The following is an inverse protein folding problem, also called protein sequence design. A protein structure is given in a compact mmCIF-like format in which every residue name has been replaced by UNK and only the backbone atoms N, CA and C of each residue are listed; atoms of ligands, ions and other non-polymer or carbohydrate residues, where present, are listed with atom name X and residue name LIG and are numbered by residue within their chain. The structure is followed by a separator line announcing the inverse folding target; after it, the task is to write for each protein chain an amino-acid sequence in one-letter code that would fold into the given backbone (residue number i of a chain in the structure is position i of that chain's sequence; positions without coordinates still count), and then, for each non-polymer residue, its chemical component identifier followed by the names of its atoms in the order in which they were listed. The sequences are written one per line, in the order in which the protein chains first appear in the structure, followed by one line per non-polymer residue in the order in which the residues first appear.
data_IF_828880987504
#
_entry.id   IF_828880987504
#
_cell.length_a   1.000
_cell.length_b   1.000
_cell.length_c   1.000
_cell.angle_alpha   90.00
_cell.angle_beta   90.00
_cell.angle_gamma   90.00
#
_symmetry.space_group_name_H-M   'P 1'
#
loop_
_entity.id
_entity.type
_entity.pdbx_description
1 polymer ?
#
# COMPACT_ATOMS: atom_id res chain seq x y z
N UNK A 1 -4.10 -32.27 -20.01
CA UNK A 1 -5.47 -31.53 -19.89
C UNK A 1 -6.06 -30.89 -18.74
N UNK A 2 -5.96 -29.61 -18.31
CA UNK A 2 -6.73 -29.28 -17.27
C UNK A 2 -7.50 -27.90 -17.61
N UNK A 3 -9.15 -28.55 -17.89
CA UNK A 3 -9.91 -27.47 -17.77
C UNK A 3 -10.06 -25.99 -18.02
N UNK A 4 -10.06 -25.20 -18.85
CA UNK A 4 -10.39 -23.85 -19.77
C UNK A 4 -11.30 -23.40 -19.21
N UNK A 5 -12.06 -24.03 -17.76
CA UNK A 5 -12.97 -23.03 -17.43
C UNK A 5 -12.39 -21.62 -16.96
N UNK A 6 -12.63 -20.22 -17.29
CA UNK A 6 -11.88 -19.34 -16.62
C UNK A 6 -12.65 -18.68 -15.48
N UNK A 7 -11.99 -18.28 -14.25
CA UNK A 7 -11.97 -18.00 -13.26
C UNK A 7 -13.38 -17.28 -13.64
N UNK A 8 -13.47 -16.01 -14.57
CA UNK A 8 -14.50 -15.22 -14.78
C UNK A 8 -16.02 -15.67 -15.10
N UNK A 9 -15.83 -17.40 -15.36
CA UNK A 9 -16.98 -17.74 -16.24
C UNK A 9 -18.29 -17.65 -15.33
N UNK A 10 -19.24 -16.79 -15.89
CA UNK A 10 -20.76 -16.51 -15.41
C UNK A 10 -20.58 -14.90 -14.63
N UNK A 11 -19.30 -13.99 -14.87
CA UNK A 11 -19.39 -13.06 -14.32
C UNK A 11 -20.42 -11.82 -15.20
N UNK A 12 -20.17 -11.88 -16.57
CA UNK A 12 -21.25 -10.79 -17.25
C UNK A 12 -22.43 -11.15 -17.01
N UNK A 13 -22.80 -12.29 -16.72
CA UNK A 13 -24.44 -12.59 -16.66
C UNK A 13 -24.78 -12.63 -15.29
N UNK A 14 -24.24 -12.38 -14.20
CA UNK A 14 -23.93 -12.36 -12.91
C UNK A 14 -24.04 -10.75 -12.79
N UNK A 15 -23.36 -9.54 -13.35
CA UNK A 15 -23.53 -8.11 -13.70
C UNK A 15 -24.74 -8.00 -14.34
N UNK A 16 -25.04 -8.65 -15.26
CA UNK A 16 -26.05 -8.33 -16.41
C UNK A 16 -27.93 -8.48 -15.18
N UNK A 17 -27.71 -9.11 -14.79
CA UNK A 17 -28.92 -9.79 -13.59
C UNK A 17 -28.63 -8.64 -12.50
N UNK A 18 -28.10 -7.25 -12.31
CA UNK A 18 -27.80 -6.01 -11.39
C UNK A 18 -28.45 -6.66 -10.14
N UNK A 19 -28.96 -5.95 -8.79
CA UNK A 19 -28.90 -6.73 -7.36
C UNK A 19 -27.69 -5.94 -6.87
N UNK A 20 -27.10 -6.80 -5.98
CA UNK A 20 -25.64 -7.07 -5.29
C UNK A 20 -24.72 -6.18 -6.42
N UNK A 21 -24.82 -7.18 -7.53
CA UNK A 21 -23.51 -5.73 -8.63
C UNK A 21 -24.12 -4.72 -8.89
N UNK A 22 -25.01 -4.15 -9.49
CA UNK A 22 -25.35 -2.77 -9.30
C UNK A 22 -24.74 -2.32 -8.09
N UNK A 23 -25.37 -2.13 -6.95
CA UNK A 23 -25.46 -1.33 -5.79
C UNK A 23 -23.70 -1.52 -5.69
N UNK A 24 -22.98 -2.88 -5.42
CA UNK A 24 -21.75 -2.61 -5.19
C UNK A 24 -20.88 -1.81 -6.50
N UNK A 25 -20.84 -1.52 -8.01
CA UNK A 25 -20.85 -1.20 -8.97
C UNK A 25 -20.97 0.35 -8.37
N UNK A 26 -21.82 0.92 -8.95
CA UNK A 26 -22.63 2.38 -8.22
C UNK A 26 -21.70 2.64 -7.28
N UNK A 27 -21.74 2.35 -5.63
CA UNK A 27 -20.78 2.65 -4.20
C UNK A 27 -19.75 3.66 -4.56
N UNK A 28 -19.77 4.69 -3.87
CA UNK A 28 -18.76 4.98 -4.11
C UNK A 28 -17.59 4.93 -2.68
N UNK A 29 -17.89 3.95 -2.27
CA UNK A 29 -16.91 3.42 -1.13
C UNK A 29 -16.32 1.77 -1.98
N UNK A 30 -16.62 1.46 -3.16
CA UNK A 30 -16.57 -0.07 -3.52
C UNK A 30 -15.53 -0.61 -3.00
N UNK A 31 -14.37 0.36 -3.06
CA UNK A 31 -12.77 -0.10 -2.55
C UNK A 31 -12.83 -1.21 -1.06
N UNK A 32 -13.60 -0.54 -0.21
CA UNK A 32 -13.70 -1.07 0.89
C UNK A 32 -14.81 -2.28 1.07
N UNK A 33 -15.57 -2.20 0.27
CA UNK A 33 -16.84 -2.92 0.20
C UNK A 33 -16.69 -4.57 0.29
N UNK A 34 -17.70 -5.09 1.07
CA UNK A 34 -17.05 -6.63 0.30
C UNK A 34 -17.89 -7.16 -0.81
N UNK A 35 -17.29 -7.81 -1.60
CA UNK A 35 -17.39 -8.31 -2.94
C UNK A 35 -18.91 -8.93 -2.72
N UNK A 36 -19.82 -9.21 -3.84
CA UNK A 36 -21.32 -10.16 -4.10
C UNK A 36 -21.08 -11.31 -3.46
N UNK A 37 -21.75 -11.88 -2.56
CA UNK A 37 -21.36 -13.09 -2.21
C UNK A 37 -20.55 -14.32 -3.06
N UNK A 38 -21.53 -14.55 -3.73
CA UNK A 38 -21.20 -15.47 -4.37
C UNK A 38 -19.87 -15.78 -5.51
N UNK A 39 -18.98 -14.53 -5.32
CA UNK A 39 -18.05 -14.12 -5.81
C UNK A 39 -16.96 -13.49 -4.51
N UNK A 40 -17.26 -13.33 -3.64
CA UNK A 40 -15.94 -13.18 -2.52
C UNK A 40 -15.15 -14.21 -2.07
N UNK A 41 -15.72 -15.26 -2.02
CA UNK A 41 -15.09 -16.68 -2.41
C UNK A 41 -14.50 -17.25 -3.05
N UNK A 42 -14.83 -16.97 -4.44
CA UNK A 42 -14.21 -17.17 -5.68
C UNK A 42 -13.31 -16.63 -6.22
N UNK A 43 -12.55 -15.64 -5.55
CA UNK A 43 -11.91 -14.58 -5.99
C UNK A 43 -10.89 -14.66 -4.99
N UNK A 44 -9.51 -14.41 -5.67
CA UNK A 44 -8.24 -14.15 -4.79
C UNK A 44 -8.95 -12.43 -5.03
N UNK A 45 -8.13 -11.30 -3.91
CA UNK A 45 -7.83 -10.25 -3.84
C UNK A 45 -7.17 -9.76 -4.93
N UNK A 46 -6.57 -10.24 -5.54
CA UNK A 46 -6.05 -9.61 -6.93
C UNK A 46 -6.97 -9.72 -8.05
N UNK A 47 -7.81 -10.33 -8.07
CA UNK A 47 -8.53 -10.88 -8.95
C UNK A 47 -10.00 -10.07 -9.38
N UNK A 48 -10.82 -9.58 -7.69
CA UNK A 48 -11.55 -8.45 -7.24
C UNK A 48 -10.58 -6.99 -7.62
N UNK A 49 -9.64 -7.31 -7.67
CA UNK A 49 -9.20 -5.84 -8.20
C UNK A 49 -9.02 -5.63 -9.64
N UNK A 50 -8.80 -6.63 -10.39
CA UNK A 50 -8.93 -6.61 -11.61
C UNK A 50 -10.46 -6.15 -12.01
N UNK A 51 -11.51 -7.11 -11.63
CA UNK A 51 -12.99 -6.44 -11.60
C UNK A 51 -12.91 -5.01 -11.43
N UNK A 52 -12.68 -4.62 -10.51
CA UNK A 52 -13.17 -2.88 -9.77
C UNK A 52 -12.19 -2.46 -10.81
N UNK A 53 -10.96 -2.35 -10.80
CA UNK A 53 -10.32 -1.76 -11.98
C UNK A 53 -11.52 -1.11 -13.47
N UNK A 54 -11.72 -2.34 -13.74
CA UNK A 54 -12.46 -2.45 -15.10
C UNK A 54 -13.75 -1.65 -14.94
N UNK A 55 -14.18 -1.05 -13.78
CA UNK A 55 -15.15 -0.34 -13.84
C UNK A 55 -14.94 0.79 -13.21
N UNK A 56 -14.77 0.84 -12.43
CA UNK A 56 -13.90 2.29 -11.37
C UNK A 56 -12.51 2.21 -11.37
N UNK A 57 -11.77 3.37 -12.19
CA UNK A 57 -10.38 3.34 -11.96
C UNK A 57 -10.09 4.23 -11.20
N UNK A 58 -10.37 4.86 -10.72
CA UNK A 58 -10.35 5.89 -9.54
C UNK A 58 -9.25 5.17 -8.03
N UNK A 59 -10.43 4.26 -8.01
CA UNK A 59 -9.53 3.69 -6.40
C UNK A 59 -9.38 2.48 -7.06
N UNK A 60 -7.99 2.08 -8.15
CA UNK A 60 -7.08 1.40 -8.11
C UNK A 60 -5.81 1.26 -7.42
N UNK A 61 -5.19 2.41 -7.02
CA UNK A 61 -4.31 2.64 -6.34
C UNK A 61 -4.64 2.26 -4.33
N UNK A 62 -5.90 2.55 -4.33
CA UNK A 62 -6.26 2.11 -2.84
C UNK A 62 -6.11 0.83 -2.82
N UNK A 63 -7.54 0.01 -3.77
CA UNK A 63 -7.42 -1.35 -4.20
C UNK A 63 -6.12 -2.24 -3.96
N UNK A 64 -5.07 -1.21 -5.19
CA UNK A 64 -4.01 -2.21 -4.79
C UNK A 64 -3.21 -2.53 -3.42
N UNK A 65 -3.25 -1.36 -2.83
CA UNK A 65 -3.26 -1.61 -1.11
C UNK A 65 -3.34 -1.84 -0.78
N UNK A 66 -4.53 -2.52 -0.56
CA UNK A 66 -5.71 -3.68 -0.04
C UNK A 66 -4.98 -4.97 -0.21
N UNK A 67 -4.63 -5.32 -1.67
CA UNK A 67 -3.72 -6.57 -2.56
C UNK A 67 -2.43 -6.52 -1.74
N UNK A 68 -1.58 -5.43 -1.67
CA UNK A 68 -0.41 -5.35 -0.84
C UNK A 68 -0.47 -5.99 0.43
N UNK A 69 -1.73 -5.40 1.20
CA UNK A 69 -1.45 -5.38 2.87
C UNK A 69 -1.90 -6.86 2.40
N UNK A 70 -3.11 -7.48 2.22
CA UNK A 70 -3.59 -9.10 2.24
C UNK A 70 -2.70 -10.08 1.43
N UNK A 71 -1.92 -9.69 0.68
CA UNK A 71 -0.41 -10.40 0.15
C UNK A 71 0.39 -10.94 1.07
N UNK A 72 1.20 -9.91 1.19
CA UNK A 72 2.67 -9.54 1.52
C UNK A 72 2.79 -8.89 3.30
N UNK A 73 1.32 -8.03 3.87
CA UNK A 73 1.29 -7.74 4.95
C UNK A 73 1.19 -6.05 5.10
N UNK A 74 0.28 -5.73 6.40
CA UNK A 74 0.10 -4.18 6.28
C UNK A 74 1.42 -3.29 5.83
N UNK A 75 2.96 -4.07 6.58
CA UNK A 75 4.20 -3.44 6.67
C UNK A 75 4.69 -2.62 5.52
N UNK A 76 3.97 -3.55 4.52
CA UNK A 76 4.13 -2.95 2.60
C UNK A 76 3.52 -1.70 2.19
N UNK A 77 2.52 -1.33 3.04
CA UNK A 77 1.50 -0.36 2.77
C UNK A 77 1.35 0.90 3.95
N UNK A 78 2.17 0.67 5.18
CA UNK A 78 2.45 1.65 6.34
C UNK A 78 3.80 2.05 5.99
N UNK A 79 3.97 3.71 6.22
CA UNK A 79 4.98 4.24 6.02
C UNK A 79 5.73 4.01 7.38
N UNK A 80 7.14 3.48 7.50
CA UNK A 80 7.89 2.79 8.11
C UNK A 80 8.21 4.45 8.88
N UNK A 81 8.45 3.92 10.34
CA UNK A 81 8.66 5.25 11.46
C UNK A 81 9.95 6.06 11.12
N UNK A 82 10.34 7.02 11.35
CA UNK A 82 11.75 7.30 11.08
C UNK A 82 12.51 7.42 11.85
N UNK A 83 13.36 6.42 11.76
CA UNK A 83 14.75 5.89 12.40
C UNK A 83 16.36 6.61 12.13
N UNK A 84 16.64 7.74 12.89
CA UNK A 84 18.25 8.26 12.34
C UNK A 84 19.13 7.37 13.28
N UNK A 85 18.71 6.83 14.18
CA UNK A 85 19.90 6.12 14.85
C UNK A 85 19.97 4.88 13.72
N UNK A 86 19.10 4.00 13.47
CA UNK A 86 19.08 2.96 12.70
C UNK A 86 19.70 3.27 11.36
N UNK A 87 19.72 3.64 10.74
CA UNK A 87 20.13 4.29 9.30
C UNK A 87 22.02 4.77 9.61
N UNK A 88 21.96 5.30 10.97
CA UNK A 88 23.37 5.71 11.06
C UNK A 88 24.03 3.91 11.61
N UNK A 89 23.32 3.17 12.12
CA UNK A 89 24.30 2.36 12.65
C UNK A 89 24.39 1.34 11.63
N UNK A 90 23.32 0.99 10.27
CA UNK A 90 23.46 0.67 9.10
C UNK A 90 24.36 1.46 8.16
N UNK A 91 24.98 2.86 8.42
CA UNK A 91 25.66 3.48 7.04
C UNK A 91 27.12 3.37 7.95
N UNK A 92 28.08 3.44 6.91
CA UNK A 92 29.68 3.33 6.82
C UNK A 92 30.11 5.12 6.36
N UNK A 93 31.09 5.04 7.17
CA UNK A 93 31.83 6.04 6.55
C UNK A 93 32.07 6.68 5.47
N UNK A 94 31.77 6.03 4.01
CA UNK A 94 31.75 6.28 2.41
C UNK A 94 30.35 6.48 2.36
N UNK A 95 29.62 6.09 2.90
CA UNK A 95 28.05 5.41 3.11
C UNK A 95 27.53 7.02 3.17
N UNK A 96 26.66 8.36 2.29
CA UNK A 96 26.46 9.30 2.81
C UNK A 96 24.69 8.99 3.58
N UNK A 97 24.26 9.43 4.72
CA UNK A 97 22.84 9.70 4.76
C UNK A 97 22.36 10.75 4.01
N UNK A 98 21.36 10.15 3.17
CA UNK A 98 20.46 11.83 2.67
C UNK A 98 19.05 11.90 2.58
N UNK A 99 18.76 13.06 2.91
CA UNK A 99 17.19 13.46 4.45
C UNK A 99 16.43 14.14 2.91
N UNK A 100 15.64 13.72 2.43
CA UNK A 100 14.41 14.20 1.82
C UNK A 100 13.44 15.24 2.78
N UNK A 101 13.05 16.08 2.89
CA UNK A 101 12.12 17.03 3.36
C UNK A 101 10.79 17.51 2.41
N UNK A 102 9.98 17.71 2.87
CA UNK A 102 8.79 18.22 2.84
C UNK A 102 9.09 20.19 2.86
N UNK A 103 8.67 20.75 2.53
CA UNK A 103 8.58 22.37 2.73
C UNK A 103 8.58 22.54 4.38
N UNK A 104 9.47 23.24 5.05
CA UNK A 104 9.33 23.56 6.41
C UNK A 104 9.74 22.57 7.49
N UNK A 105 10.01 21.20 6.82
CA UNK A 105 10.87 20.04 7.67
C UNK A 105 12.18 20.84 8.13
N UNK A 106 12.71 20.31 9.57
CA UNK A 106 13.73 20.44 9.57
C UNK A 106 14.62 19.11 10.62
N UNK A 107 15.75 18.56 9.86
CA UNK A 107 16.66 17.45 10.62
C UNK A 107 17.47 17.63 11.56
N UNK A 108 17.79 19.61 11.81
CA UNK A 108 18.62 19.51 12.99
C UNK A 108 18.65 18.83 13.98
N UNK A 109 17.48 18.51 14.56
CA UNK A 109 17.22 18.59 16.19
C UNK A 109 17.43 17.26 16.07
N UNK A 110 17.04 16.27 15.02
CA UNK A 110 17.96 14.85 14.93
C UNK A 110 18.85 14.10 14.96
N UNK A 111 19.91 15.46 14.06
CA UNK A 111 21.41 15.05 13.86
C UNK A 111 21.72 15.55 15.66
N UNK A 112 21.39 16.81 16.20
CA UNK A 112 21.93 17.12 17.50
C UNK A 112 21.73 16.20 18.01
N UNK A 113 20.49 15.50 18.50
CA UNK A 113 20.01 14.81 19.50
C UNK A 113 21.33 13.63 19.42
N UNK A 114 21.24 13.06 17.72
CA UNK A 114 22.44 11.50 17.60
C UNK A 114 23.55 12.01 18.01
N UNK A 115 24.17 13.16 17.42
CA UNK A 115 25.79 13.44 17.83
C UNK A 115 25.43 13.81 19.41
N UNK A 116 25.42 14.43 20.36
CA UNK A 116 25.04 13.88 21.97
C UNK A 116 25.08 12.52 21.86
N UNK A 117 24.36 12.14 21.83
CA UNK A 117 23.80 10.48 22.16
C UNK A 117 25.65 9.62 21.56
N UNK A 118 25.51 9.99 21.18
CA UNK A 118 27.23 9.70 20.13
C UNK A 118 28.82 10.34 20.72
N UNK A 119 28.53 11.09 21.22
CA UNK A 119 29.51 11.77 22.08
C UNK A 119 30.17 12.50 20.93
N UNK A 120 29.70 13.48 19.80
CA UNK A 120 29.98 13.54 18.77
C UNK A 120 29.68 15.31 18.60
N UNK A 121 28.55 15.76 19.68
CA UNK A 121 28.00 17.34 19.27
C UNK A 121 29.61 18.15 19.24
N UNK A 122 30.88 17.87 19.43
CA UNK A 122 31.58 19.20 18.80
C UNK A 122 32.12 19.06 17.32
N UNK A 123 31.70 17.82 16.60
CA UNK A 123 31.93 17.42 15.58
C UNK A 123 31.10 18.23 14.77
N UNK A 124 30.05 17.98 14.71
CA UNK A 124 28.88 18.47 13.97
C UNK A 124 28.46 19.82 13.88
N UNK A 125 29.16 20.18 12.27
CA UNK A 125 28.78 21.12 11.87
C UNK A 125 27.72 21.75 10.81
N UNK A 126 27.22 23.13 10.61
CA UNK A 126 25.99 23.01 10.25
C UNK A 126 26.73 24.36 8.87
#
# INVERSE_FOLDING_TARGET
EANGGTVFTGLREAIAQGGEWQEFLTADDMYSRAFPKSWASKLSSFRRMLIMKSFKENFLTLVARNVVADELGKVFIESPPFNLAACYNDSVNVMPLIFVLSAGADPTEYLLTLAAEKGYSERLHF
#
